data_IF_940090938075
#
_entry.id   IF_940090938075
#
_cell.length_a   1.000
_cell.length_b   1.000
_cell.length_c   1.000
_cell.angle_alpha   90.00
_cell.angle_beta   90.00
_cell.angle_gamma   90.00
#
_symmetry.space_group_name_H-M   'P 1'
#
loop_
_entity.id
_entity.type
_entity.pdbx_description
1 polymer ?
#
# COMPACT_ATOMS: atom_id res chain seq x y z
N UNK A 1 -15.25 0.62 0.09
CA UNK A 1 -14.45 -0.09 1.48
C UNK A 1 -13.50 0.60 1.64
N UNK A 2 -14.05 0.64 3.37
CA UNK A 2 -13.55 1.69 3.70
C UNK A 2 -11.44 0.77 4.79
N UNK A 3 -10.48 1.11 4.57
CA UNK A 3 -9.10 0.70 4.98
C UNK A 3 -9.02 1.18 6.76
N UNK A 4 -8.91 0.40 7.14
CA UNK A 4 -8.77 -0.10 8.72
C UNK A 4 -7.33 0.53 9.18
N UNK A 5 -6.52 -1.03 8.98
CA UNK A 5 -4.98 -0.72 9.17
C UNK A 5 -4.02 -1.59 7.81
N UNK A 6 -2.71 -0.94 8.23
CA UNK A 6 -1.62 -1.14 7.11
C UNK A 6 -0.75 -1.79 8.21
N UNK A 7 0.15 -2.91 7.99
CA UNK A 7 1.08 -3.25 8.40
C UNK A 7 2.00 -3.83 7.62
N UNK A 8 3.34 -3.83 7.75
CA UNK A 8 4.62 -4.40 7.54
C UNK A 8 5.28 -4.69 8.05
N UNK A 9 5.93 -6.05 8.43
CA UNK A 9 6.51 -6.84 8.91
C UNK A 9 7.48 -7.90 7.92
N UNK A 10 8.78 -7.75 8.59
CA UNK A 10 9.99 -8.79 8.37
C UNK A 10 9.67 -10.40 8.58
N UNK A 11 9.97 -10.84 7.66
CA UNK A 11 9.69 -12.61 8.39
C UNK A 11 10.89 -13.50 7.71
N UNK A 12 11.42 -14.02 8.08
CA UNK A 12 12.57 -15.26 7.43
C UNK A 12 12.73 -15.14 6.17
N UNK A 13 12.83 -14.40 5.43
CA UNK A 13 13.25 -14.70 4.15
C UNK A 13 12.21 -13.59 3.48
N UNK A 14 11.17 -12.90 3.64
CA UNK A 14 10.43 -11.97 2.81
C UNK A 14 9.36 -11.13 3.95
N UNK A 15 9.12 -9.47 3.21
CA UNK A 15 8.47 -9.07 3.75
C UNK A 15 6.97 -9.16 3.41
N UNK A 16 6.14 -9.03 4.70
CA UNK A 16 4.96 -8.83 4.63
C UNK A 16 3.79 -7.59 4.50
N UNK A 17 3.56 -7.19 3.75
CA UNK A 17 2.50 -5.88 3.72
C UNK A 17 1.29 -6.36 3.32
N UNK A 18 0.53 -5.76 4.80
CA UNK A 18 -0.99 -5.62 5.39
C UNK A 18 -1.95 -4.68 5.13
N UNK A 19 -2.67 -4.71 4.41
CA UNK A 19 -3.98 -3.79 4.50
C UNK A 19 -5.45 -4.66 4.70
N UNK A 20 -5.71 -4.32 5.90
CA UNK A 20 -7.07 -4.61 6.61
C UNK A 20 -8.31 -3.79 5.83
N UNK A 21 -9.50 -4.09 6.03
CA UNK A 21 -10.68 -3.49 5.18
C UNK A 21 -12.11 -3.88 5.81
N UNK A 22 -12.95 -3.10 5.95
CA UNK A 22 -14.18 -3.17 6.28
C UNK A 22 -15.10 -4.48 5.62
N UNK A 23 -14.50 -4.68 4.21
CA UNK A 23 -15.70 -5.48 3.19
C UNK A 23 -14.60 -6.27 2.33
N UNK A 24 -14.96 -7.30 1.89
CA UNK A 24 -13.95 -7.92 0.99
C UNK A 24 -13.44 -7.01 0.03
N UNK A 25 -12.15 -7.49 -0.51
CA UNK A 25 -11.59 -6.44 -1.39
C UNK A 25 -12.02 -7.30 -2.77
N UNK A 26 -12.54 -6.66 -4.07
CA UNK A 26 -12.82 -7.16 -4.96
C UNK A 26 -11.95 -6.93 -6.37
N UNK A 27 -11.55 -5.41 -6.01
CA UNK A 27 -10.61 -5.14 -7.43
C UNK A 27 -9.61 -4.71 -6.80
N UNK A 28 -7.76 -5.06 -7.12
CA UNK A 28 -6.59 -4.73 -7.12
C UNK A 28 -5.89 -4.55 -8.12
N UNK A 29 -5.08 -4.07 -8.28
CA UNK A 29 -3.69 -4.22 -9.13
C UNK A 29 -2.25 -3.70 -8.43
N UNK A 30 -1.36 -5.09 -8.38
CA UNK A 30 -0.15 -4.83 -7.96
C UNK A 30 0.70 -5.05 -9.24
N UNK A 31 1.71 -3.79 -9.19
CA UNK A 31 2.84 -3.98 -10.43
C UNK A 31 3.74 -3.03 -10.31
N UNK A 32 4.80 -3.22 -11.20
CA UNK A 32 6.01 -2.56 -10.89
C UNK A 32 5.42 -1.15 -11.71
N UNK A 33 6.36 -0.19 -11.47
CA UNK A 33 6.00 0.93 -11.88
C UNK A 33 7.39 2.15 -12.22
N UNK A 34 6.96 2.69 -13.46
CA UNK A 34 8.49 3.46 -13.50
C UNK A 34 8.50 4.69 -12.55
N UNK A 35 9.98 5.08 -12.46
CA UNK A 35 10.01 6.34 -11.91
C UNK A 35 10.41 7.17 -12.50
N UNK A 36 10.07 8.26 -12.20
CA UNK A 36 9.67 8.83 -11.25
C UNK A 36 8.16 8.78 -10.50
N UNK A 37 7.47 8.24 -9.26
CA UNK A 37 5.91 7.91 -8.91
C UNK A 37 5.62 9.68 -8.89
N UNK A 38 4.64 9.86 -8.80
CA UNK A 38 3.89 10.96 -8.40
C UNK A 38 2.23 10.47 -7.60
N UNK A 39 2.21 12.08 -7.02
CA UNK A 39 0.60 11.53 -6.26
C UNK A 39 -0.48 11.35 -7.06
N UNK A 40 -1.32 11.43 -6.72
CA UNK A 40 -2.88 11.70 -7.22
C UNK A 40 -3.21 12.44 -6.26
N UNK A 41 -4.26 13.45 -6.53
CA UNK A 41 -4.20 13.68 -8.12
C UNK A 41 -3.40 14.95 -8.46
N UNK A 42 -2.27 15.83 -7.47
CA UNK A 42 -1.39 16.91 -7.15
C UNK A 42 -0.07 16.60 -8.22
N UNK A 43 -0.26 15.69 -8.78
CA UNK A 43 1.51 15.18 -9.94
C UNK A 43 2.42 15.91 -9.37
N UNK A 44 2.44 15.77 -8.11
CA UNK A 44 3.76 15.87 -7.12
C UNK A 44 5.04 14.90 -7.18
N UNK A 45 5.92 14.73 -7.58
CA UNK A 45 7.15 13.79 -7.32
C UNK A 45 6.96 13.28 -5.90
N UNK A 46 6.42 11.82 -6.09
CA UNK A 46 7.06 11.45 -4.58
C UNK A 46 8.97 10.92 -4.45
N UNK A 47 9.39 11.23 -4.00
CA UNK A 47 10.97 11.15 -3.62
C UNK A 47 10.80 9.71 -2.61
N UNK A 48 11.58 8.52 -3.68
CA UNK A 48 11.36 7.16 -2.95
C UNK A 48 12.62 6.75 -2.64
N UNK A 49 12.72 5.88 -1.58
CA UNK A 49 13.69 4.72 -1.21
C UNK A 49 14.03 3.40 -2.50
N UNK A 50 14.87 3.23 -2.26
CA UNK A 50 15.52 2.20 -3.51
C UNK A 50 15.53 2.80 -4.86
N UNK A 51 15.53 1.72 -5.50
CA UNK A 51 15.47 2.26 -7.22
C UNK A 51 14.72 1.70 -7.99
N UNK A 52 13.36 1.38 -7.57
CA UNK A 52 12.02 0.78 -8.43
C UNK A 52 11.17 0.78 -7.64
N UNK A 53 9.82 0.70 -7.97
CA UNK A 53 8.68 0.88 -7.10
C UNK A 53 7.99 -0.01 -7.97
N UNK A 54 7.32 -0.96 -6.55
CA UNK A 54 5.66 -1.67 -7.01
C UNK A 54 4.76 -0.85 -6.28
N UNK A 55 3.58 -0.67 -7.05
CA UNK A 55 2.63 0.53 -7.01
C UNK A 55 1.44 -0.91 -6.80
N UNK A 56 0.69 -0.01 -5.48
CA UNK A 56 -0.25 -1.15 -5.01
C UNK A 56 -1.63 -0.03 -4.96
N UNK A 57 -2.78 -0.80 -6.03
CA UNK A 57 -3.83 0.19 -6.38
C UNK A 57 -5.47 -0.96 -5.68
N UNK A 58 -5.76 -0.42 -4.94
CA UNK A 58 -7.32 -0.94 -4.91
C UNK A 58 -8.28 0.72 -4.46
N UNK A 59 -9.94 -0.45 -4.37
CA UNK A 59 -10.93 0.03 -4.53
C UNK A 59 -10.88 0.38 -2.71
N UNK A 60 -11.11 1.67 -2.39
CA UNK A 60 -11.47 2.63 -0.96
C UNK A 60 -10.87 3.55 -0.39
N UNK A 61 -11.22 3.58 0.41
CA UNK A 61 -10.80 5.35 1.34
C UNK A 61 -10.13 4.78 2.77
N UNK A 62 -9.48 5.63 3.04
CA UNK A 62 -9.35 5.91 4.47
C UNK A 62 -10.06 6.64 5.23
N UNK A 63 -11.14 7.06 4.90
CA UNK A 63 -12.35 8.19 5.26
C UNK A 63 -13.40 7.85 4.97
N UNK A 64 -14.00 7.95 5.95
CA UNK A 64 -16.01 7.48 5.86
C UNK A 64 -16.98 8.39 5.88
N UNK A 65 -17.17 8.94 4.23
CA UNK A 65 -17.84 9.98 4.28
C UNK A 65 -19.76 9.45 3.98
N UNK A 66 -19.65 8.67 5.11
CA UNK A 66 -21.38 8.50 5.07
C UNK A 66 -21.76 9.29 6.39
N UNK A 67 -20.61 9.55 7.13
CA UNK A 67 -21.29 10.15 8.17
C UNK A 67 -20.96 11.49 8.74
N UNK A 68 -21.61 12.31 9.74
CA UNK A 68 -21.59 13.46 9.32
C UNK A 68 -20.99 13.86 10.96
N UNK A 69 -19.90 14.37 11.26
CA UNK A 69 -19.25 14.82 9.97
C UNK A 69 -18.51 13.54 10.34
N UNK A 70 -17.45 13.42 8.61
CA UNK A 70 -16.91 12.48 8.07
C UNK A 70 -15.81 11.84 9.11
N UNK A 71 -16.14 10.61 8.93
CA UNK A 71 -14.67 9.78 10.20
C UNK A 71 -13.71 9.26 9.41
N UNK A 72 -12.32 9.42 9.94
CA UNK A 72 -11.46 8.53 9.91
C UNK A 72 -10.85 7.24 9.99
N UNK A 73 -11.03 6.27 9.08
CA UNK A 73 -10.81 4.66 9.66
C UNK A 73 -9.62 4.22 9.40
N UNK A 74 -8.81 5.12 9.07
CA UNK A 74 -7.16 4.68 8.45
C UNK A 74 -6.23 5.52 9.74
N UNK A 75 -6.13 5.42 10.70
CA UNK A 75 -5.29 6.25 10.91
C UNK A 75 -3.97 5.87 11.90
N UNK A 76 -3.33 5.38 10.32
CA UNK A 76 -2.06 4.77 10.71
C UNK A 76 -1.34 5.54 9.48
N UNK A 77 -0.12 5.45 9.94
CA UNK A 77 1.13 6.21 8.99
C UNK A 77 1.24 5.88 7.31
N UNK A 78 1.06 7.29 7.29
CA UNK A 78 0.96 7.42 5.67
C UNK A 78 2.38 6.95 4.92
N UNK A 79 3.29 7.09 5.41
CA UNK A 79 4.96 6.78 5.07
C UNK A 79 5.32 6.14 6.11
N UNK A 80 6.03 4.54 5.76
CA UNK A 80 6.64 3.54 6.98
C UNK A 80 8.18 3.34 6.14
N UNK A 81 9.28 3.91 6.56
CA UNK A 81 10.43 3.56 6.22
C UNK A 81 11.12 2.23 7.35
N UNK A 82 11.27 1.04 6.23
CA UNK A 82 11.46 0.09 6.62
C UNK A 82 13.04 0.02 7.05
N UNK A 83 13.77 0.87 6.09
CA UNK A 83 15.61 0.91 5.78
C UNK A 83 16.11 0.29 5.40
N UNK A 84 17.05 -0.44 5.67
CA UNK A 84 18.09 -1.69 4.08
C UNK A 84 17.24 -2.83 4.24
N UNK A 85 17.55 -3.60 2.85
CA UNK A 85 17.27 -4.70 2.01
C UNK A 85 16.02 -4.52 0.93
N UNK A 86 15.46 -5.26 0.60
CA UNK A 86 14.74 -5.40 -0.62
C UNK A 86 13.69 -4.79 -0.49
N UNK A 87 13.19 -4.61 0.60
CA UNK A 87 11.83 -3.22 0.81
C UNK A 87 12.22 -2.25 1.41
N UNK A 88 12.82 -0.89 0.75
CA UNK A 88 12.71 0.23 1.36
C UNK A 88 11.96 0.89 2.33
N UNK A 89 11.07 1.38 1.68
CA UNK A 89 9.59 1.53 2.40
C UNK A 89 8.32 1.96 1.68
N UNK A 90 7.25 1.97 2.40
CA UNK A 90 6.05 1.93 2.01
C UNK A 90 5.20 3.75 1.92
N UNK A 91 5.07 4.47 1.19
CA UNK A 91 4.11 5.38 0.83
C UNK A 91 3.04 5.34 0.06
N UNK A 92 1.64 6.24 0.66
CA UNK A 92 0.46 6.12 0.81
C UNK A 92 0.52 7.73 -0.26
N UNK A 93 0.36 7.51 -1.77
CA UNK A 93 0.19 8.65 -2.61
C UNK A 93 -0.62 8.94 -3.49
N UNK A 94 -2.17 8.14 -3.21
CA UNK A 94 -3.51 8.46 -2.95
C UNK A 94 -5.10 7.94 -2.91
N UNK A 95 -5.45 8.76 -1.91
CA UNK A 95 -7.10 8.63 -1.59
C UNK A 95 -7.85 9.69 -2.03
N UNK A 96 -8.33 9.02 -3.78
CA UNK A 96 -8.91 10.04 -4.45
C UNK A 96 -10.40 9.07 -5.15
N UNK A 97 -11.30 9.63 -5.13
CA UNK A 97 -12.58 8.95 -5.56
C UNK A 97 -12.56 7.45 -5.43
N UNK A 98 -12.50 7.37 -4.14
CA UNK A 98 -12.56 6.32 -3.48
C UNK A 98 -11.90 5.13 -3.90
N UNK A 99 -10.02 5.37 -4.65
CA UNK A 99 -9.24 4.63 -5.03
C UNK A 99 -8.00 4.99 -4.10
N UNK A 100 -7.24 3.63 -3.52
CA UNK A 100 -6.48 4.00 -2.83
C UNK A 100 -4.88 3.57 -3.67
N UNK A 101 -4.31 4.87 -3.71
CA UNK A 101 -2.41 4.23 -3.90
C UNK A 101 -1.66 4.73 -3.28
N UNK A 102 -0.78 3.13 -3.05
CA UNK A 102 -0.31 3.11 -2.18
C UNK A 102 1.28 2.65 -3.27
N UNK A 103 2.45 3.20 -2.65
CA UNK A 103 3.99 2.44 -3.65
C UNK A 103 5.33 2.22 -2.66
N UNK A 104 5.72 0.80 -2.64
CA UNK A 104 6.41 0.18 -1.85
C UNK A 104 8.18 0.46 -2.75
N UNK A 105 8.52 1.34 -2.14
CA UNK A 105 10.07 1.26 -2.80
C UNK A 105 11.06 0.13 -2.05
N UNK A 106 11.56 -0.67 -3.16
CA UNK A 106 12.22 -1.26 -3.48
C UNK A 106 13.52 -1.34 -4.14
N UNK A 107 14.42 -1.95 -3.38
CA UNK A 107 15.93 -2.66 -3.91
C UNK A 107 15.63 -3.47 -4.95
N UNK A 108 16.01 -3.76 -6.88
CA UNK A 108 16.29 -4.09 -7.66
C UNK A 108 14.72 -4.40 -7.97
N UNK A 109 14.76 -5.64 -8.47
CA UNK A 109 12.92 -5.91 -8.66
C UNK A 109 12.24 -7.62 -7.64
N UNK A 110 12.57 -7.27 -6.51
CA UNK A 110 12.23 -8.52 -5.76
C UNK A 110 10.77 -9.24 -6.24
N UNK A 111 10.59 -10.92 -6.65
CA UNK A 111 9.79 -11.75 -6.73
C UNK A 111 8.71 -10.89 -5.52
N UNK A 112 7.61 -10.96 -6.04
CA UNK A 112 6.14 -10.59 -4.72
C UNK A 112 4.98 -11.86 -5.41
N UNK A 113 3.89 -11.57 -4.06
CA UNK A 113 2.87 -12.86 -4.33
C UNK A 113 1.86 -12.23 -3.96
N UNK A 114 0.41 -11.87 -4.12
CA UNK A 114 -0.33 -11.26 -3.76
C UNK A 114 -1.38 -12.33 -3.27
N UNK A 115 -2.21 -12.00 -2.20
CA UNK A 115 -3.26 -12.60 -1.95
C UNK A 115 -4.42 -12.22 -1.29
N UNK A 116 -5.83 -12.35 -1.49
CA UNK A 116 -6.89 -11.51 -0.98
C UNK A 116 -7.51 -12.17 0.10
N UNK A 117 -7.90 -12.05 0.93
CA UNK A 117 -8.67 -12.83 2.18
C UNK A 117 -9.77 -12.53 2.63
N UNK A 118 -10.49 -12.99 2.66
CA UNK A 118 -11.81 -12.48 3.52
C UNK A 118 -12.46 -12.70 5.34
N UNK A 119 -11.32 -13.20 5.84
CA UNK A 119 -11.34 -13.96 7.16
C UNK A 119 -10.67 -13.69 7.94
N UNK A 120 -9.72 -12.52 8.60
CA UNK A 120 -10.57 -10.96 8.59
C UNK A 120 -10.07 -10.72 6.87
N UNK A 121 -11.05 -9.53 6.13
CA UNK A 121 -10.93 -9.18 4.51
C UNK A 121 -9.68 -8.62 5.05
N UNK A 122 -8.61 -8.51 3.93
CA UNK A 122 -7.28 -8.33 3.91
C UNK A 122 -6.45 -8.25 2.44
N UNK A 123 -5.60 -7.68 2.34
CA UNK A 123 -4.70 -7.30 1.09
C UNK A 123 -3.27 -7.73 1.54
N UNK A 124 -3.05 -9.44 1.25
CA UNK A 124 -1.90 -9.34 1.73
C UNK A 124 -0.57 -9.09 0.82
N UNK A 125 0.11 -8.30 0.10
CA UNK A 125 1.63 -8.70 -0.34
C UNK A 125 3.02 -8.99 0.19
N UNK A 126 3.58 -9.77 -0.26
CA UNK A 126 4.61 -11.06 0.14
C UNK A 126 5.84 -10.72 -0.68
N UNK A 127 7.06 -10.24 -0.22
CA UNK A 127 8.47 -9.45 -1.22
C UNK A 127 9.20 -10.48 -0.75
N UNK A 128 9.86 -11.44 -1.65
CA UNK A 128 11.06 -11.81 -1.69
C UNK A 128 12.48 -10.32 -0.59
N UNK A 129 13.13 -10.70 0.35
CA UNK A 129 14.12 -10.13 0.63
C UNK A 129 15.46 -9.74 0.43
N UNK A 130 15.58 -11.10 -0.78
CA UNK A 130 16.92 -11.43 -1.57
C UNK A 130 16.18 -11.69 -3.02
#
# INVERSE_FOLDING_TARGET
MLLRTQSIEQRGGYYRIVFGFSAPVTNYHVRYVPLPVRQDPSDQVVELQGDNALQISFGGTGLDQSQNPPVQTYVGSQRTVVGAGAVRELVQIGDFEAVMNWVIGVQGTPEFRVSAQQNPSQLVIEIAAV
#
